data_IF_808918215429
#
_entry.id   IF_808918215429
#
_cell.length_a   1.000
_cell.length_b   1.000
_cell.length_c   1.000
_cell.angle_alpha   90.00
_cell.angle_beta   90.00
_cell.angle_gamma   90.00
#
_symmetry.space_group_name_H-M   'P 1'
#
loop_
_entity.id
_entity.type
_entity.pdbx_description
1 polymer ?
#
# COMPACT_ATOMS: atom_id res chain seq x y z
N UNK A 1 -9.89 -6.52 15.23
CA UNK A 1 -9.44 -5.23 15.24
C UNK A 1 -8.35 -4.96 14.57
N UNK A 2 -7.80 -4.27 13.19
CA UNK A 2 -6.90 -4.23 12.28
C UNK A 2 -5.59 -3.58 12.71
N UNK A 3 -5.03 -4.03 12.78
CA UNK A 3 -3.83 -3.22 13.39
C UNK A 3 -3.60 -1.64 12.64
N UNK A 4 -3.22 -1.12 13.81
CA UNK A 4 -3.36 0.39 13.55
C UNK A 4 -1.25 0.76 13.04
N UNK A 5 -0.45 -0.11 13.28
CA UNK A 5 1.27 0.29 13.07
C UNK A 5 1.32 -1.21 12.34
N UNK A 6 1.72 -1.13 11.05
CA UNK A 6 2.34 -2.45 10.77
C UNK A 6 3.72 -2.02 9.47
N UNK A 7 4.38 -2.96 9.60
CA UNK A 7 5.38 -3.40 8.16
C UNK A 7 5.38 -4.54 7.54
N UNK A 8 4.38 -5.19 6.38
CA UNK A 8 4.47 -6.46 5.99
C UNK A 8 4.91 -6.30 4.84
N UNK A 9 5.41 -7.81 4.19
CA UNK A 9 5.59 -8.11 2.81
C UNK A 9 4.28 -8.36 2.47
N UNK A 10 3.57 -8.62 1.44
CA UNK A 10 2.62 -8.95 0.53
C UNK A 10 2.73 -9.88 -0.80
N UNK A 11 2.14 -10.98 -1.12
CA UNK A 11 2.18 -11.28 -2.30
C UNK A 11 1.12 -10.66 -2.93
N UNK A 12 0.96 -10.18 -3.77
CA UNK A 12 0.08 -9.21 -5.25
C UNK A 12 0.52 -9.57 -6.46
N UNK A 13 -1.00 -9.47 -6.45
CA UNK A 13 -1.41 -10.16 -8.14
C UNK A 13 -2.01 -8.52 -8.86
N UNK A 14 -1.01 -8.20 -9.78
CA UNK A 14 -1.42 -6.42 -10.36
C UNK A 14 -2.03 -6.58 -11.61
N UNK A 15 -3.38 -6.37 -11.76
CA UNK A 15 -3.69 -6.23 -13.16
C UNK A 15 -3.45 -4.41 -13.88
N UNK A 16 -2.88 -4.61 -15.06
CA UNK A 16 -2.95 -3.33 -15.63
C UNK A 16 -3.77 -3.37 -16.55
N UNK A 17 -4.17 -2.09 -16.71
CA UNK A 17 -5.29 -1.23 -17.60
C UNK A 17 -5.37 0.23 -18.16
N UNK A 18 -5.47 0.24 -19.31
CA UNK A 18 -5.75 1.77 -19.33
C UNK A 18 -6.40 3.01 -18.66
N UNK A 19 -5.61 3.80 -18.53
CA UNK A 19 -6.50 5.17 -17.62
C UNK A 19 -7.91 5.21 -18.10
N UNK A 20 -7.96 5.71 -19.16
CA UNK A 20 -9.47 5.61 -19.69
C UNK A 20 -10.83 4.62 -19.02
N UNK A 21 -10.14 3.45 -19.68
CA UNK A 21 -10.33 2.41 -19.18
C UNK A 21 -10.50 1.04 -18.93
N UNK A 22 -10.70 1.26 -17.48
CA UNK A 22 -10.09 0.55 -15.91
C UNK A 22 -10.54 -0.77 -15.87
N UNK A 23 -11.74 -1.55 -16.60
CA UNK A 23 -12.59 -2.62 -16.80
C UNK A 23 -11.55 -3.22 -17.92
N UNK A 24 -10.94 -2.87 -18.87
CA UNK A 24 -10.61 -3.53 -19.61
C UNK A 24 -9.00 -3.74 -19.50
N UNK A 25 -8.52 -4.91 -19.11
CA UNK A 25 -7.11 -5.35 -18.39
C UNK A 25 -6.32 -6.26 -19.66
N UNK A 26 -4.73 -5.05 -19.70
CA UNK A 26 -4.41 -5.38 -20.58
C UNK A 26 -3.13 -6.53 -20.15
N UNK A 27 -2.89 -6.52 -19.32
CA UNK A 27 -1.94 -7.35 -18.76
C UNK A 27 -1.87 -7.71 -17.12
N UNK A 28 -1.04 -8.70 -16.82
CA UNK A 28 -0.99 -9.03 -15.41
C UNK A 28 0.04 -9.53 -14.95
N UNK A 29 1.00 -9.40 -13.80
CA UNK A 29 2.25 -9.92 -12.81
C UNK A 29 2.08 -10.24 -11.42
N UNK A 30 2.41 -10.81 -10.94
CA UNK A 30 2.74 -10.49 -9.60
C UNK A 30 4.40 -10.49 -9.53
N UNK A 31 4.24 -9.97 -8.32
CA UNK A 31 4.59 -8.95 -7.26
C UNK A 31 4.72 -8.76 -6.10
N UNK A 32 6.06 -8.49 -5.47
CA UNK A 32 6.15 -9.07 -3.50
C UNK A 32 6.09 -7.31 -3.73
N UNK A 33 4.93 -7.24 -2.58
CA UNK A 33 4.88 -5.51 -2.04
C UNK A 33 5.30 -5.43 -0.60
N UNK A 34 5.51 -4.18 -0.50
CA UNK A 34 5.59 -3.83 0.85
C UNK A 34 4.22 -2.75 1.34
N UNK A 35 3.71 -3.01 2.53
CA UNK A 35 2.83 -2.74 3.09
C UNK A 35 3.39 -2.08 4.39
N UNK A 36 3.21 -0.70 4.91
CA UNK A 36 3.35 -0.13 5.85
C UNK A 36 2.39 0.86 6.47
N UNK A 37 1.65 0.48 7.58
CA UNK A 37 0.54 1.64 8.21
C UNK A 37 1.05 2.20 8.99
N UNK A 38 1.29 3.61 9.02
CA UNK A 38 1.53 4.22 10.09
C UNK A 38 0.78 5.65 10.54
N UNK A 39 1.03 6.31 11.92
CA UNK A 39 0.62 7.63 12.29
C UNK A 39 0.10 7.05 13.38
N UNK A 40 -0.12 8.28 14.34
CA UNK A 40 -0.64 8.07 15.68
C UNK A 40 -2.19 7.03 15.52
N UNK A 41 -3.03 7.25 15.05
CA UNK A 41 -4.14 6.72 14.74
C UNK A 41 -4.17 5.79 13.43
N UNK A 42 -3.26 5.32 13.28
CA UNK A 42 -2.91 4.58 12.09
C UNK A 42 -3.44 5.35 10.97
N UNK A 43 -3.85 6.47 10.19
CA UNK A 43 -4.17 7.37 9.40
C UNK A 43 -3.22 7.29 8.13
N UNK A 44 -1.95 7.09 8.28
CA UNK A 44 -0.88 6.51 7.06
C UNK A 44 -1.32 5.32 6.22
N UNK A 45 -0.93 5.07 4.91
CA UNK A 45 -0.69 3.61 4.60
C UNK A 45 0.05 4.05 3.46
N UNK A 46 1.23 3.87 3.16
CA UNK A 46 2.48 3.10 2.36
C UNK A 46 1.68 1.99 1.55
N UNK A 47 2.32 1.69 0.36
CA UNK A 47 2.33 0.40 -0.45
C UNK A 47 3.57 0.65 -1.93
N UNK A 48 4.10 -0.30 -1.13
CA UNK A 48 5.57 -0.11 -2.45
C UNK A 48 5.81 -1.18 -2.95
N UNK A 49 5.80 -1.60 -4.57
CA UNK A 49 6.47 -2.41 -4.89
C UNK A 49 8.16 -2.65 -4.86
N UNK A 50 8.01 -3.94 -4.89
CA UNK A 50 9.26 -4.58 -4.45
C UNK A 50 10.06 -5.75 -5.04
N UNK A 51 9.83 -5.65 -6.40
CA UNK A 51 9.99 -6.69 -7.43
C UNK A 51 9.29 -8.06 -7.88
N UNK A 52 9.81 -8.24 -9.01
CA UNK A 52 8.98 -10.10 -9.32
C UNK A 52 8.87 -10.76 -8.22
N UNK A 53 7.52 -11.67 -8.36
CA UNK A 53 7.60 -13.21 -8.13
C UNK A 53 8.23 -14.06 -9.01
N UNK A 54 9.29 -14.42 -8.91
CA UNK A 54 9.40 -15.48 -9.71
C UNK A 54 9.47 -17.00 -9.77
N UNK A 55 9.43 -17.07 -8.31
CA UNK A 55 8.50 -18.61 -8.13
C UNK A 55 7.18 -18.53 -7.26
N UNK A 56 6.18 -18.86 -8.34
CA UNK A 56 4.57 -19.06 -7.72
C UNK A 56 4.36 -19.66 -6.55
N UNK A 57 5.48 -21.05 -6.41
CA UNK A 57 5.25 -21.20 -5.04
C UNK A 57 5.79 -20.85 -3.84
N UNK A 58 6.62 -19.89 -4.18
CA UNK A 58 7.21 -18.71 -2.56
C UNK A 58 6.12 -18.30 -1.67
N UNK A 59 5.89 -19.10 -0.47
CA UNK A 59 5.26 -18.96 0.30
C UNK A 59 5.60 -17.84 1.62
N UNK A 60 6.94 -17.76 0.97
CA UNK A 60 7.58 -16.57 1.79
C UNK A 60 8.42 -15.50 1.11
N UNK A 61 8.32 -14.01 1.70
CA UNK A 61 9.28 -12.89 0.68
C UNK A 61 10.46 -13.51 0.67
N UNK A 62 11.45 -12.71 -0.26
CA UNK A 62 12.94 -12.80 -0.09
C UNK A 62 13.28 -12.02 1.17
N UNK A 63 14.22 -12.49 1.99
CA UNK A 63 14.86 -11.35 3.02
C UNK A 63 15.08 -10.55 2.56
N UNK A 64 15.79 -9.85 1.58
CA UNK A 64 16.12 -8.42 0.92
C UNK A 64 15.46 -7.99 0.21
N UNK A 65 13.83 -7.68 0.19
CA UNK A 65 13.55 -6.85 -0.89
C UNK A 65 13.29 -5.48 -0.21
N UNK A 66 13.14 -4.36 -1.17
CA UNK A 66 13.56 -3.21 -0.86
C UNK A 66 12.62 -1.89 -1.64
N UNK A 67 11.48 -1.51 -1.14
CA UNK A 67 10.67 -0.21 -1.46
C UNK A 67 11.11 0.30 -3.04
N UNK A 68 10.46 0.53 -3.77
CA UNK A 68 10.54 0.89 -5.31
C UNK A 68 10.11 1.96 -5.68
N UNK A 69 8.61 2.09 -6.13
CA UNK A 69 7.68 2.63 -6.50
C UNK A 69 6.45 2.67 -5.45
N UNK A 70 6.54 3.68 -4.51
CA UNK A 70 5.58 3.99 -3.07
C UNK A 70 4.41 4.44 -3.42
N UNK A 71 3.11 3.90 -3.44
CA UNK A 71 1.62 5.05 -3.37
C UNK A 71 2.12 5.35 -2.07
N UNK A 72 0.79 6.42 -1.38
CA UNK A 72 0.68 6.60 -0.60
C UNK A 72 -0.73 7.09 -0.37
N UNK A 73 -1.65 6.61 0.99
CA UNK A 73 -2.93 6.99 0.89
C UNK A 73 -3.47 7.20 2.47
N UNK A 74 -4.38 8.19 2.53
CA UNK A 74 -4.57 8.64 3.91
C UNK A 74 -6.07 7.72 4.19
N UNK A 75 -6.51 7.51 5.36
CA UNK A 75 -7.47 6.95 5.79
C UNK A 75 -8.76 7.93 5.98
N UNK A 76 -9.91 7.38 5.09
CA UNK A 76 -10.79 8.27 5.32
C UNK A 76 -12.17 6.99 5.92
N UNK A 77 -12.45 5.72 6.14
CA UNK A 77 -13.29 5.38 6.47
C UNK A 77 -12.48 3.45 7.38
N UNK A 78 -13.28 3.64 8.28
CA UNK A 78 -12.77 2.32 9.42
C UNK A 78 -13.89 2.02 9.69
N UNK A 79 -13.64 0.56 9.91
CA UNK A 79 -15.00 -0.85 10.29
C UNK A 79 -14.05 -1.37 11.08
N UNK A 80 -14.63 -1.33 12.35
CA UNK A 80 -14.19 -2.55 13.43
C UNK A 80 -15.12 -3.63 13.46
N UNK A 81 -16.61 -3.70 12.96
CA UNK A 81 -17.06 -4.89 12.57
C UNK A 81 -16.69 -5.72 11.07
N UNK A 82 -16.17 -5.17 10.18
CA UNK A 82 -15.80 -5.84 9.08
C UNK A 82 -14.14 -5.83 9.01
N UNK A 83 -13.28 -5.46 10.07
CA UNK A 83 -11.79 -5.18 10.68
C UNK A 83 -11.46 -5.04 9.55
N UNK A 84 -11.62 -3.23 8.71
CA UNK A 84 -11.44 -2.96 7.70
C UNK A 84 -11.13 -1.46 7.91
N UNK A 85 -9.85 -0.99 6.95
CA UNK A 85 -9.93 0.39 6.80
C UNK A 85 -9.85 0.68 5.33
N UNK A 86 -10.45 1.86 4.69
CA UNK A 86 -10.33 2.45 3.28
C UNK A 86 -9.44 3.71 3.36
N UNK A 87 -8.53 3.80 2.34
CA UNK A 87 -7.64 4.88 2.64
C UNK A 87 -7.83 5.74 1.09
N UNK A 88 -7.56 6.60 0.83
CA UNK A 88 -7.95 7.37 -0.25
C UNK A 88 -6.41 7.53 -0.71
N UNK A 89 -5.93 7.63 -1.75
CA UNK A 89 -4.42 7.82 -2.73
C UNK A 89 -4.01 9.28 -2.47
N UNK A 90 -3.30 9.86 -2.55
CA UNK A 90 -2.59 11.44 -2.78
C UNK A 90 -1.78 10.62 -3.92
N UNK A 91 -1.86 12.02 -4.86
CA UNK A 91 -0.94 12.64 -5.76
C UNK A 91 -0.26 13.64 -5.71
N UNK A 92 -0.17 14.19 -4.24
CA UNK A 92 1.06 14.73 -3.76
C UNK A 92 1.46 14.70 -2.55
N UNK A 93 2.50 13.90 -1.69
CA UNK A 93 3.35 13.47 -1.20
C UNK A 93 2.87 15.07 -0.14
N UNK A 94 2.25 15.12 1.02
CA UNK A 94 1.92 15.66 2.57
C UNK A 94 3.22 16.16 3.00
N UNK A 95 3.99 17.35 2.90
CA UNK A 95 5.47 18.10 3.35
C UNK A 95 5.84 17.17 3.88
N UNK A 96 5.78 16.55 5.68
CA UNK A 96 6.74 16.04 6.52
C UNK A 96 6.46 14.44 6.21
N UNK A 97 6.02 13.79 4.73
CA UNK A 97 5.97 12.86 4.71
C UNK A 97 7.60 12.31 4.11
N UNK A 98 8.18 11.35 4.89
CA UNK A 98 9.51 10.58 3.89
C UNK A 98 9.07 9.55 3.42
N UNK A 99 9.27 8.93 2.64
CA UNK A 99 8.84 7.69 2.34
C UNK A 99 10.40 6.73 1.63
N UNK A 100 10.16 5.08 1.77
CA UNK A 100 11.34 4.32 1.46
C UNK A 100 10.43 4.36 -0.48
N UNK A 101 11.70 4.08 -0.99
CA UNK A 101 10.97 4.21 -2.86
C UNK A 101 11.10 5.41 -3.27
N UNK A 102 10.94 5.21 -4.56
CA UNK A 102 10.16 7.11 -5.09
C UNK A 102 8.71 7.19 -4.77
N UNK A 103 8.37 7.67 -4.34
CA UNK A 103 6.93 8.20 -4.57
C UNK A 103 6.35 8.28 -5.96
N UNK A 104 5.22 7.67 -5.95
CA UNK A 104 4.45 6.76 -7.44
C UNK A 104 3.13 7.64 -6.56
N UNK A 105 3.13 8.84 -7.67
CA UNK A 105 1.88 9.77 -7.68
C UNK A 105 0.24 9.03 -7.94
N UNK A 106 -0.83 8.87 -7.44
CA UNK A 106 -1.96 8.08 -8.06
C UNK A 106 -3.40 8.65 -6.94
N UNK A 107 -4.47 8.61 -7.68
CA UNK A 107 -5.64 8.27 -7.49
C UNK A 107 -6.62 6.99 -7.44
N UNK A 108 -6.88 7.32 -6.32
CA UNK A 108 -8.27 6.00 -5.72
C UNK A 108 -8.15 5.24 -4.65
N UNK A 109 -8.49 3.89 -4.31
CA UNK A 109 -8.38 4.02 -3.05
C UNK A 109 -7.92 2.33 -2.64
N UNK A 110 -7.43 2.07 -1.47
CA UNK A 110 -7.02 0.92 -1.07
C UNK A 110 -8.05 0.59 -0.31
N UNK A 111 -8.63 -0.52 -0.12
CA UNK A 111 -9.21 -1.54 1.38
C UNK A 111 -8.04 -2.24 1.71
N UNK A 112 -7.97 -2.08 2.73
CA UNK A 112 -7.41 -3.29 3.68
C UNK A 112 -8.09 -3.33 4.79
N UNK A 113 -7.81 -5.34 4.95
CA UNK A 113 -8.71 -6.07 5.86
C UNK A 113 -7.81 -6.71 6.20
N UNK A 114 -8.11 -7.28 7.68
CA UNK A 114 -8.01 -8.34 8.48
C UNK A 114 -9.16 -9.25 8.83
N UNK A 115 -8.93 -10.17 7.79
CA UNK A 115 -9.72 -11.30 7.98
C UNK A 115 -9.15 -12.74 8.62
N UNK A 116 -8.87 -13.59 8.16
CA UNK A 116 -7.58 -14.63 8.18
C UNK A 116 -5.92 -13.91 8.44
N UNK A 117 -5.72 -13.39 7.59
CA UNK A 117 -4.36 -12.54 7.41
C UNK A 117 -5.12 -11.05 7.07
N UNK A 118 -3.64 -10.09 7.07
CA UNK A 118 -3.68 -8.95 6.47
C UNK A 118 -3.83 -9.13 4.84
N UNK A 119 -4.71 -8.49 4.02
CA UNK A 119 -4.99 -8.32 2.89
C UNK A 119 -5.53 -6.89 2.50
N UNK A 120 -5.26 -6.52 0.80
CA UNK A 120 -5.57 -5.62 0.35
C UNK A 120 -5.90 -5.41 -0.88
N UNK A 121 -7.09 -4.59 -1.26
CA UNK A 121 -7.24 -4.52 -2.60
C UNK A 121 -7.30 -2.73 -3.03
N UNK A 122 -6.21 -2.74 -3.78
CA UNK A 122 -6.26 -1.12 -4.38
C UNK A 122 -6.69 -1.26 -5.65
N UNK A 123 -7.51 -0.28 -5.68
CA UNK A 123 -7.95 0.53 -7.10
C UNK A 123 -7.47 1.49 -7.75
N UNK A 124 -6.51 1.93 -8.80
CA UNK A 124 -5.99 2.99 -8.99
C UNK A 124 -5.47 3.42 -10.37
N UNK A 125 -5.65 4.83 -10.52
CA UNK A 125 -4.98 5.27 -11.94
C UNK A 125 -4.03 6.37 -11.60
N UNK A 126 -2.91 6.41 -12.64
CA UNK A 126 -2.25 7.04 -12.64
C UNK A 126 -1.76 7.94 -13.87
N UNK A 127 -0.86 8.73 -14.47
CA UNK A 127 -0.02 9.50 -14.92
C UNK A 127 0.90 10.46 -14.46
N UNK A 128 2.18 10.18 -14.83
CA UNK A 128 3.52 10.92 -14.64
C UNK A 128 4.24 11.38 -15.85
N UNK A 129 4.98 12.23 -15.55
CA UNK A 129 6.45 12.85 -16.07
C UNK A 129 7.22 12.42 -14.62
N UNK A 130 7.85 11.38 -16.15
CA UNK A 130 9.71 11.13 -15.03
C UNK A 130 10.60 12.37 -14.87
N UNK A 131 11.38 12.84 -14.27
CA UNK A 131 12.64 13.88 -13.87
C UNK A 131 13.34 12.85 -12.83
N UNK A 132 14.42 14.03 -12.58
CA UNK A 132 15.53 13.88 -11.70
C UNK A 132 15.88 14.93 -10.94
N UNK A 133 16.09 14.81 -9.60
CA UNK A 133 16.11 15.87 -8.37
C UNK A 133 17.10 15.10 -7.56
N UNK A 134 18.06 16.63 -7.34
CA UNK A 134 19.29 15.69 -6.52
C UNK A 134 19.67 14.47 -6.52
N UNK A 135 19.84 13.49 -7.96
CA UNK A 135 20.35 12.43 -8.34
C UNK A 135 19.30 11.48 -8.04
N UNK A 136 18.30 11.75 -7.39
CA UNK A 136 16.81 10.71 -7.38
C UNK A 136 15.85 10.98 -8.82
N UNK A 137 15.14 9.96 -8.85
CA UNK A 137 13.96 9.78 -9.91
C UNK A 137 13.16 10.56 -9.16
N UNK A 138 12.30 11.40 -9.99
CA UNK A 138 10.74 12.18 -9.09
C UNK A 138 9.94 11.74 -10.55
N UNK A 139 8.41 11.39 -9.89
CA UNK A 139 7.35 10.94 -10.58
C UNK A 139 6.31 12.30 -10.42
N UNK A 140 6.11 13.11 -11.39
CA UNK A 140 5.31 14.41 -10.81
C UNK A 140 3.97 14.05 -11.65
N UNK A 141 2.96 13.99 -11.02
CA UNK A 141 1.51 14.02 -11.33
C UNK A 141 0.96 14.48 -12.44
N UNK A 142 0.40 13.85 -13.26
CA UNK A 142 -0.29 14.29 -14.55
C UNK A 142 -1.84 14.44 -14.61
N UNK A 143 -2.43 15.60 -14.24
CA UNK A 143 -3.85 15.40 -14.30
C UNK A 143 -4.94 15.03 -15.26
N UNK A 144 -4.17 15.51 -16.47
CA UNK A 144 -5.16 15.38 -18.00
C UNK A 144 -4.46 14.94 -18.71
N UNK A 145 -3.69 13.76 -18.31
CA UNK A 145 -3.31 12.92 -19.65
C UNK A 145 -3.94 13.10 -20.91
N UNK A 146 -3.02 13.48 -22.18
CA UNK A 146 -2.93 13.31 -23.38
C UNK A 146 -3.60 11.74 -23.58
N UNK A 147 -4.96 11.78 -24.83
CA UNK A 147 -5.29 10.47 -24.95
C UNK A 147 -4.56 9.96 -25.18
N UNK A 148 -4.53 8.31 -24.89
CA UNK A 148 -3.64 7.38 -24.75
C UNK A 148 -2.10 7.86 -24.97
N UNK A 149 -2.21 8.34 -24.02
CA UNK A 149 -0.26 8.55 -23.23
C UNK A 149 0.19 6.93 -22.35
N UNK A 150 1.21 7.01 -22.91
CA UNK A 150 1.53 5.62 -22.28
C UNK A 150 1.91 5.57 -21.15
N UNK A 151 1.94 6.71 -20.41
CA UNK A 151 2.38 6.48 -18.99
C UNK A 151 0.75 6.47 -18.21
N UNK A 152 -0.29 6.82 -18.83
CA UNK A 152 -1.66 7.20 -18.44
C UNK A 152 -1.89 5.81 -18.13
N UNK A 153 -2.20 5.00 -16.77
CA UNK A 153 -2.37 3.69 -16.64
C UNK A 153 -2.97 3.58 -15.47
N UNK A 154 -4.24 2.86 -15.13
CA UNK A 154 -4.74 1.92 -14.10
C UNK A 154 -3.98 0.47 -13.39
N UNK A 155 -4.01 0.51 -11.99
CA UNK A 155 -3.52 -0.94 -11.28
C UNK A 155 -4.78 -1.50 -10.81
N UNK A 156 -4.66 -2.36 -10.87
CA UNK A 156 -5.64 -3.46 -9.58
C UNK A 156 -4.96 -4.11 -9.09
N UNK A 157 -5.00 -3.85 -8.02
CA UNK A 157 -3.84 -4.88 -6.93
C UNK A 157 -4.87 -5.44 -5.93
N UNK A 158 -4.27 -6.75 -6.15
CA UNK A 158 -5.50 -7.60 -4.88
C UNK A 158 -3.73 -8.64 -4.62
N UNK A 159 -3.85 -7.89 -2.90
CA UNK A 159 -2.60 -8.93 -2.31
C UNK A 159 -2.87 -9.32 -0.72
N UNK A 160 -2.02 -10.00 -0.41
CA UNK A 160 -2.05 -10.40 1.01
C UNK A 160 -0.58 -10.91 1.25
N UNK A 161 -0.83 -10.60 2.60
CA UNK A 161 0.40 -10.84 3.59
C UNK A 161 0.98 -12.35 3.51
N UNK A 162 2.08 -12.29 3.32
CA UNK A 162 2.93 -13.12 3.25
C UNK A 162 4.10 -13.22 4.45
N UNK A 163 4.80 -14.79 4.74
CA UNK A 163 6.05 -14.27 5.45
C UNK A 163 6.77 -13.62 5.27
N UNK A 164 7.88 -12.82 6.11
CA UNK A 164 9.20 -11.90 6.00
C UNK A 164 9.40 -11.92 7.03
N UNK A 165 10.85 -11.84 7.15
CA UNK A 165 11.79 -12.14 8.42
C UNK A 165 11.59 -10.23 8.75
N UNK A 166 11.90 -9.58 7.50
CA UNK A 166 11.53 -7.73 8.14
C UNK A 166 10.32 -7.52 8.59
N UNK A 167 9.06 -8.49 8.85
CA UNK A 167 7.68 -8.15 9.74
C UNK A 167 7.77 -7.42 10.38
N UNK A 168 6.94 -6.40 11.16
CA UNK A 168 6.39 -5.14 12.32
C UNK A 168 5.31 -5.41 12.18
N UNK A 169 4.28 -5.78 13.15
CA UNK A 169 2.80 -5.92 13.47
C UNK A 169 2.90 -5.45 15.03
N UNK A 170 2.31 -4.25 15.25
CA UNK A 170 1.96 -3.65 16.71
C UNK A 170 0.65 -4.37 17.08
N UNK A 171 1.15 -4.55 18.24
CA UNK A 171 0.16 -5.79 19.37
C UNK A 171 -1.14 -4.69 19.06
N UNK A 172 -2.42 -4.48 19.77
CA UNK A 172 -3.27 -3.29 20.25
C UNK A 172 -2.51 -3.50 21.85
N UNK A 173 -2.31 -2.23 22.79
CA UNK A 173 -2.05 -2.36 23.69
C UNK A 173 -3.77 -3.15 24.33
N UNK A 174 -3.54 -4.14 25.02
CA UNK A 174 -4.61 -4.89 25.78
C UNK A 174 -4.38 -3.92 27.02
N UNK A 175 -5.07 -2.89 27.12
CA UNK A 175 -4.94 -2.05 28.78
C UNK A 175 -5.90 -3.02 29.60
N UNK A 176 -4.20 -3.55 30.15
CA UNK A 176 -5.08 -4.41 31.63
C UNK A 176 -5.44 -3.28 32.72
N UNK A 177 -6.44 -3.23 32.44
CA UNK A 177 -7.39 -2.41 33.77
C UNK A 177 -6.67 -3.56 35.04
N UNK A 178 -5.70 -3.61 35.46
CA UNK A 178 -6.33 -3.87 37.10
C UNK A 178 -6.15 -2.55 37.82
N UNK A 179 -8.18 -3.20 37.93
CA UNK A 179 -8.74 -2.54 39.09
C UNK A 179 -7.75 -3.01 40.17
N UNK A 180 -7.06 -1.53 40.97
CA UNK A 180 -6.43 -1.85 42.27
C UNK A 180 -8.14 -1.80 42.95
N UNK A 181 -8.27 -2.91 43.46
CA UNK A 181 -8.97 -3.27 44.57
C UNK A 181 -8.46 -2.60 46.11
N UNK A 182 -8.77 -1.65 46.68
CA UNK A 182 -8.30 -1.16 47.80
C UNK A 182 -8.99 -2.62 48.62
N UNK A 183 -8.49 -3.14 49.24
CA UNK A 183 -8.89 -3.49 50.52
C UNK A 183 -8.38 -3.31 51.79
N UNK A 184 -9.26 -2.84 52.33
CA UNK A 184 -9.18 -2.54 54.31
C UNK A 184 -9.18 -1.35 54.16
#
# INVERSE_FOLDING_TARGET
>A
MLAKSFVVAMAADIARSDYAKPAVIRSRSREWLIACRWGPDGEYLSIATAGAILDPRGLAAPDAIAPIHSLVGVLVSESETEAASTFLLVRQLPGPIELAGTFFPADGYVLLQQRDTISLISKTRYSHSCGWLDGKEIRKDIPDPAPSSAEAMAWHIEAKRCNWIGEFISRPLVQARRAIRATG
#
